data_IF_045909248930
#
_entry.id   IF_045909248930
#
_cell.length_a   1.000
_cell.length_b   1.000
_cell.length_c   1.000
_cell.angle_alpha   90.00
_cell.angle_beta   90.00
_cell.angle_gamma   90.00
#
_symmetry.space_group_name_H-M   'P 1'
#
loop_
_entity.id
_entity.type
_entity.pdbx_description
1 polymer ?
#
# COMPACT_ATOMS: atom_id res chain seq x y z
N UNK A 1 -17.96 16.98 11.87
CA UNK A 1 -17.33 17.88 10.85
C UNK A 1 -19.17 18.53 10.32
N UNK A 2 -19.13 19.19 9.60
CA UNK A 2 -20.03 19.99 8.91
C UNK A 2 -19.98 20.56 7.72
N UNK A 3 -21.00 21.11 7.03
CA UNK A 3 -20.49 21.10 5.43
C UNK A 3 -20.49 23.34 5.59
N UNK A 4 -19.40 23.20 4.41
CA UNK A 4 -19.04 24.82 4.35
C UNK A 4 -20.55 25.51 4.00
N UNK A 5 -21.15 26.54 5.24
CA UNK A 5 -21.85 27.22 4.97
C UNK A 5 -22.04 28.63 4.26
N UNK A 6 -22.60 29.50 3.85
CA UNK A 6 -22.67 31.38 3.69
C UNK A 6 -21.91 31.91 5.08
N UNK A 7 -21.98 31.21 6.15
CA UNK A 7 -21.56 31.91 7.10
C UNK A 7 -20.26 31.53 7.26
N UNK A 8 -19.81 30.13 6.95
CA UNK A 8 -18.39 30.04 6.94
C UNK A 8 -17.72 30.46 6.57
N UNK A 9 -17.75 30.71 4.93
CA UNK A 9 -17.24 31.66 3.65
C UNK A 9 -16.98 33.28 4.44
N UNK A 10 -18.23 33.55 4.83
CA UNK A 10 -17.92 35.21 4.93
C UNK A 10 -16.67 35.20 6.29
N UNK A 11 -17.29 34.60 7.23
CA UNK A 11 -16.46 34.36 8.39
C UNK A 11 -14.97 34.21 8.16
N UNK A 12 -14.64 33.00 7.25
CA UNK A 12 -13.15 32.90 7.47
C UNK A 12 -12.88 34.09 6.03
N UNK A 13 -13.43 34.29 4.72
CA UNK A 13 -12.67 35.49 4.54
C UNK A 13 -12.30 36.67 5.83
N UNK A 14 -12.94 36.97 6.38
CA UNK A 14 -13.44 38.29 7.27
C UNK A 14 -12.48 37.96 8.26
N UNK A 15 -12.10 36.57 8.66
CA UNK A 15 -10.52 36.43 9.85
C UNK A 15 -9.53 36.40 9.02
N UNK A 16 -9.45 35.13 7.85
CA UNK A 16 -7.98 34.87 7.47
C UNK A 16 -7.71 36.24 6.26
N UNK A 17 -8.41 37.33 5.95
CA UNK A 17 -8.35 37.94 4.29
C UNK A 17 -8.12 37.25 3.05
N UNK A 18 -8.85 36.40 2.85
CA UNK A 18 -8.20 35.02 1.95
C UNK A 18 -9.22 34.39 1.50
N UNK A 19 -10.07 34.35 0.82
CA UNK A 19 -11.06 33.25 -0.16
C UNK A 19 -10.85 31.90 0.70
N UNK A 20 -12.02 31.30 0.55
CA UNK A 20 -12.11 29.81 0.87
C UNK A 20 -11.99 29.12 -0.88
N UNK A 21 -10.75 28.87 -1.24
CA UNK A 21 -10.77 28.39 -2.25
C UNK A 21 -10.67 26.76 -3.17
N UNK A 22 -10.84 26.52 -4.27
CA UNK A 22 -10.81 25.03 -4.51
C UNK A 22 -11.95 24.51 -4.33
N UNK A 23 -12.89 24.94 -3.76
CA UNK A 23 -14.62 24.11 -3.62
C UNK A 23 -15.36 23.39 -4.69
N UNK A 24 -14.53 23.42 -5.86
CA UNK A 24 -14.94 22.46 -6.85
C UNK A 24 -13.48 21.19 -6.92
N UNK A 25 -12.78 21.35 -6.22
CA UNK A 25 -11.67 19.96 -6.59
C UNK A 25 -11.86 19.49 -5.19
N UNK A 26 -12.47 17.87 -5.82
CA UNK A 26 -12.06 16.85 -4.97
C UNK A 26 -11.08 16.51 -4.02
N UNK A 27 -9.67 17.01 -3.76
CA UNK A 27 -8.79 17.11 -2.77
C UNK A 27 -9.10 18.22 -2.24
N UNK A 28 -10.11 19.15 -2.06
CA UNK A 28 -10.03 20.24 -1.23
C UNK A 28 -10.70 19.85 -0.19
N UNK A 29 -10.36 20.62 0.99
CA UNK A 29 -11.81 20.16 2.30
C UNK A 29 -13.11 20.45 1.92
N UNK A 30 -13.81 19.94 1.39
CA UNK A 30 -15.24 20.12 1.69
C UNK A 30 -16.31 20.25 3.40
N UNK A 31 -15.36 20.17 4.05
CA UNK A 31 -16.09 19.95 5.44
C UNK A 31 -15.16 20.73 6.75
N UNK A 32 -16.04 21.30 7.86
CA UNK A 32 -15.11 22.26 8.47
C UNK A 32 -15.48 21.49 9.63
N UNK A 33 -14.70 21.52 10.96
CA UNK A 33 -15.20 21.14 12.11
C UNK A 33 -15.96 22.01 12.64
N UNK A 34 -16.43 21.38 13.77
CA UNK A 34 -18.02 21.64 14.86
C UNK A 34 -17.28 23.01 15.34
N UNK A 35 -16.00 23.13 16.02
CA UNK A 35 -15.70 24.01 17.36
C UNK A 35 -14.40 24.84 16.06
N UNK A 36 -14.64 24.82 15.16
CA UNK A 36 -13.68 25.66 14.10
C UNK A 36 -15.12 26.64 13.63
N UNK A 37 -16.45 26.26 13.29
CA UNK A 37 -17.33 27.34 13.17
C UNK A 37 -17.99 28.08 14.45
N UNK A 38 -18.26 27.51 15.84
CA UNK A 38 -18.14 27.46 16.86
C UNK A 38 -17.19 29.14 17.37
N UNK A 39 -15.88 28.64 17.14
CA UNK A 39 -14.82 29.71 17.28
C UNK A 39 -15.09 30.96 16.39
N UNK A 40 -15.30 30.65 15.11
CA UNK A 40 -15.47 31.89 14.46
C UNK A 40 -17.04 32.73 14.90
N UNK A 41 -17.93 31.63 15.09
CA UNK A 41 -18.87 32.61 15.32
C UNK A 41 -18.88 33.46 16.75
N UNK A 42 -18.09 32.58 17.76
CA UNK A 42 -17.74 33.49 18.60
C UNK A 42 -17.04 34.59 18.52
N UNK A 43 -16.11 34.93 17.82
CA UNK A 43 -15.37 35.48 17.30
C UNK A 43 -16.22 37.07 16.56
N UNK A 44 -16.86 36.69 15.50
CA UNK A 44 -17.33 37.33 14.67
C UNK A 44 -18.75 38.14 15.65
N UNK A 45 -19.14 37.57 17.21
CA UNK A 45 -19.85 37.98 17.83
C UNK A 45 -19.02 39.04 19.09
N UNK A 46 -17.86 39.49 18.65
CA UNK A 46 -16.94 40.33 19.68
C UNK A 46 -16.45 39.37 20.70
N UNK A 47 -16.87 38.03 20.89
CA UNK A 47 -16.15 37.07 22.08
C UNK A 47 -14.46 37.05 22.06
N UNK A 48 -14.32 36.60 23.54
CA UNK A 48 -12.85 36.38 23.69
C UNK A 48 -12.32 34.89 23.06
N UNK A 49 -13.30 34.09 22.45
CA UNK A 49 -13.00 32.75 21.99
C UNK A 49 -12.96 33.09 20.40
N UNK A 50 -11.58 32.54 20.08
CA UNK A 50 -10.98 32.74 18.65
C UNK A 50 -11.05 31.68 17.86
N UNK A 51 -10.16 31.71 17.01
CA UNK A 51 -9.06 30.39 16.37
C UNK A 51 -8.14 29.91 16.90
N UNK A 52 -7.14 29.15 17.00
CA UNK A 52 -5.67 29.19 17.53
C UNK A 52 -4.78 29.47 16.79
N UNK A 53 -5.09 29.93 15.41
CA UNK A 53 -4.04 29.70 14.20
C UNK A 53 -4.30 30.97 13.57
N UNK A 54 -3.17 32.30 13.00
CA UNK A 54 -3.70 32.99 12.36
C UNK A 54 -3.43 32.91 11.03
N UNK A 55 -2.94 31.80 10.37
CA UNK A 55 -2.83 30.94 9.15
C UNK A 55 -3.44 29.94 8.97
N UNK A 56 -4.72 29.56 8.35
CA UNK A 56 -5.39 28.43 8.42
C UNK A 56 -4.08 27.12 7.64
N UNK A 57 -4.93 26.12 7.71
CA UNK A 57 -4.27 24.87 6.75
C UNK A 57 -4.57 25.44 5.76
N UNK A 58 -3.29 25.16 4.81
CA UNK A 58 -3.83 25.79 3.18
C UNK A 58 -3.27 24.28 2.28
N UNK A 59 -3.99 24.10 1.76
CA UNK A 59 -3.60 22.92 0.58
C UNK A 59 -3.52 22.95 -0.77
N UNK A 60 -2.78 22.46 -1.54
CA UNK A 60 -2.05 22.99 -2.90
C UNK A 60 -2.35 21.55 -3.80
N UNK A 61 -2.97 21.02 -4.75
CA UNK A 61 -3.05 19.45 -5.58
C UNK A 61 -1.48 19.45 -5.56
N UNK A 62 -1.64 17.85 -5.18
CA UNK A 62 -0.16 16.90 -5.04
C UNK A 62 -0.06 16.50 -6.74
N UNK A 63 1.59 16.89 -6.33
CA UNK A 63 2.44 16.83 -7.43
C UNK A 63 2.42 14.83 -7.83
N UNK A 64 2.52 14.10 -6.72
CA UNK A 64 2.50 12.57 -7.05
C UNK A 64 2.35 11.98 -5.72
N UNK A 65 2.53 10.91 -5.89
CA UNK A 65 2.41 10.21 -4.56
C UNK A 65 3.34 9.56 -3.96
N UNK A 66 4.21 9.45 -4.45
CA UNK A 66 5.73 9.20 -3.92
C UNK A 66 6.27 10.62 -2.80
N UNK A 67 6.21 11.81 -3.67
CA UNK A 67 6.96 12.97 -2.52
C UNK A 67 6.20 13.56 -2.01
N UNK A 68 4.83 13.68 -2.54
CA UNK A 68 3.74 14.94 -1.97
C UNK A 68 2.17 14.25 -2.02
N UNK A 69 2.19 13.23 -1.01
CA UNK A 69 0.99 12.41 -0.77
C UNK A 69 0.63 13.24 0.63
N UNK A 70 -0.38 13.75 0.41
CA UNK A 70 -0.75 14.20 2.08
C UNK A 70 -1.34 13.29 3.19
N UNK A 71 -1.69 11.91 2.71
CA UNK A 71 -1.90 11.05 3.59
C UNK A 71 -0.49 9.87 4.10
N UNK A 72 0.69 10.26 3.60
CA UNK A 72 1.38 9.37 3.50
C UNK A 72 2.71 10.09 4.94
N UNK A 73 2.85 11.55 4.76
CA UNK A 73 4.03 12.24 4.67
C UNK A 73 3.44 13.43 5.40
N UNK A 74 4.22 13.82 6.90
CA UNK A 74 3.66 15.07 7.79
C UNK A 74 4.08 16.29 6.99
N UNK A 75 5.04 16.02 6.52
CA UNK A 75 5.84 17.54 5.78
C UNK A 75 5.64 17.78 4.72
N UNK A 76 4.75 18.54 3.83
CA UNK A 76 5.09 18.51 2.36
C UNK A 76 5.17 20.07 1.87
N UNK A 77 5.53 20.37 0.84
CA UNK A 77 5.36 21.76 -0.04
C UNK A 77 3.75 22.00 -0.11
N UNK A 78 2.75 21.50 -0.69
CA UNK A 78 1.60 21.24 -1.11
C UNK A 78 0.74 20.98 0.39
N UNK A 79 1.38 21.15 1.88
CA UNK A 79 0.42 21.49 2.45
C UNK A 79 1.12 22.66 3.51
N UNK A 80 0.66 23.80 3.53
CA UNK A 80 1.16 24.61 4.85
C UNK A 80 0.16 24.31 6.00
N UNK A 81 1.17 24.06 7.23
CA UNK A 81 0.41 23.59 8.32
C UNK A 81 -0.21 25.35 8.88
N UNK A 82 -1.41 24.84 9.93
CA UNK A 82 -1.49 25.75 10.78
C UNK A 82 -0.71 26.69 11.07
N UNK A 83 -0.36 27.87 11.10
CA UNK A 83 0.36 29.25 12.23
C UNK A 83 0.18 29.28 13.03
N UNK A 84 0.37 29.43 14.08
CA UNK A 84 -0.42 29.64 15.74
C UNK A 84 0.03 31.60 15.48
N UNK A 85 -1.61 31.81 16.40
CA UNK A 85 -1.23 33.53 16.35
C UNK A 85 0.21 33.62 17.24
N UNK A 86 0.74 34.98 17.02
CA UNK A 86 1.72 35.43 17.30
C UNK A 86 1.96 36.80 17.69
N UNK A 87 2.66 37.58 17.99
CA UNK A 87 3.07 39.11 17.87
C UNK A 87 2.50 39.74 16.05
N UNK A 88 3.23 38.93 15.56
CA UNK A 88 3.36 39.25 14.19
C UNK A 88 2.20 39.10 13.33
N UNK A 89 1.31 37.88 14.00
CA UNK A 89 0.22 37.21 13.54
C UNK A 89 -1.08 37.67 14.71
N UNK A 90 -1.32 39.00 15.21
CA UNK A 90 -1.94 38.86 16.39
C UNK A 90 -3.84 38.42 15.53
N UNK A 91 -4.64 38.43 16.51
CA UNK A 91 -6.07 37.76 16.38
C UNK A 91 -7.12 38.79 15.77
N UNK A 92 -7.20 38.94 14.55
CA UNK A 92 -8.06 39.78 13.74
C UNK A 92 -9.10 40.36 14.23
N UNK A 93 -9.08 41.42 14.63
CA UNK A 93 -10.50 42.38 15.58
C UNK A 93 -12.08 42.04 14.11
N UNK A 94 -12.82 41.75 14.48
CA UNK A 94 -14.60 41.65 13.45
C UNK A 94 -14.25 42.92 13.47
N UNK A 95 -14.77 43.37 12.06
CA UNK A 95 -15.32 44.60 11.59
C UNK A 95 -16.59 44.65 11.01
N UNK A 96 -16.86 43.37 10.23
CA UNK A 96 -17.73 43.51 8.97
C UNK A 96 -17.69 42.15 8.27
N UNK A 97 -18.47 41.91 7.75
CA UNK A 97 -18.50 40.45 6.55
C UNK A 97 -18.24 41.37 5.50
N UNK A 98 -17.11 41.61 4.51
CA UNK A 98 -16.95 42.18 3.71
C UNK A 98 -18.03 41.43 2.40
N UNK A 99 -18.72 41.53 1.55
CA UNK A 99 -19.61 41.87 0.64
C UNK A 99 -18.91 40.76 -0.63
N UNK A 100 -19.92 39.80 -0.75
CA UNK A 100 -19.61 39.56 -2.40
C UNK A 100 -20.69 39.21 -2.85
N UNK A 101 -21.03 40.52 -3.42
CA UNK A 101 -21.56 40.89 -4.52
C UNK A 101 -21.75 40.33 -6.16
N UNK A 102 -22.55 39.71 -6.81
CA UNK A 102 -23.57 38.99 -6.40
C UNK A 102 -23.61 37.27 -7.05
N UNK A 103 -24.72 36.50 -6.73
CA UNK A 103 -26.03 36.76 -7.00
C UNK A 103 -27.50 35.73 -6.33
N UNK A 104 -28.04 36.12 -6.94
CA UNK A 104 -29.45 35.59 -5.67
C UNK A 104 -29.71 34.53 -4.29
N UNK A 105 -30.06 35.32 -3.76
CA UNK A 105 -31.68 36.21 -3.80
C UNK A 105 -31.45 36.60 -2.16
N UNK A 106 -32.41 38.38 -2.71
CA UNK A 106 -32.59 39.03 -1.55
C UNK A 106 -33.79 39.02 -0.62
N UNK A 107 -34.16 38.65 0.82
CA UNK A 107 -35.06 39.07 1.36
C UNK A 107 -34.73 39.08 2.81
N UNK A 108 -35.30 40.30 3.83
CA UNK A 108 -35.17 40.64 5.24
C UNK A 108 -34.78 39.67 6.30
N UNK A 109 -33.69 40.02 7.36
CA UNK A 109 -34.68 39.50 8.53
C UNK A 109 -35.17 40.79 9.57
N UNK A 110 -36.42 39.31 9.32
CA UNK A 110 -37.35 39.70 10.46
C UNK A 110 -37.61 38.59 11.14
N UNK A 111 -38.11 38.36 12.58
CA UNK A 111 -38.66 36.79 12.77
C UNK A 111 -39.33 36.60 12.62
N UNK A 112 -40.15 35.58 12.50
CA UNK A 112 -41.65 34.72 12.39
C UNK A 112 -41.43 33.37 12.91
N UNK A 113 -41.86 33.36 13.73
CA UNK A 113 -42.16 31.83 14.30
C UNK A 113 -43.39 31.11 13.36
N UNK A 114 -43.65 29.69 14.18
CA UNK A 114 -44.43 29.17 13.39
C UNK A 114 -44.60 28.13 12.33
N UNK A 115 -45.01 27.08 12.46
CA UNK A 115 -45.86 26.14 11.63
C UNK A 115 -45.64 25.88 10.17
N UNK A 116 -45.10 24.71 9.63
CA UNK A 116 -45.04 23.65 8.48
C UNK A 116 -45.17 24.53 6.66
N UNK A 117 -44.35 24.28 5.88
CA UNK A 117 -44.49 22.62 5.14
C UNK A 117 -42.94 22.86 4.20
N UNK A 118 -42.63 21.10 4.04
CA UNK A 118 -42.90 20.06 4.24
C UNK A 118 -41.58 19.11 4.22
N UNK A 119 -41.55 18.05 4.18
CA UNK A 119 -40.34 16.87 4.12
C UNK A 119 -39.21 16.81 3.08
N UNK A 120 -37.87 16.45 3.29
CA UNK A 120 -36.66 16.11 2.73
C UNK A 120 -36.69 14.99 3.96
N UNK A 121 -37.17 13.91 4.03
CA UNK A 121 -36.78 12.97 4.91
C UNK A 121 -35.44 11.78 4.67
N UNK A 122 -34.45 11.95 4.87
CA UNK A 122 -33.43 10.99 4.64
C UNK A 122 -32.27 10.87 5.71
N UNK A 123 -32.60 11.56 6.68
CA UNK A 123 -30.72 12.25 7.48
C UNK A 123 -31.62 11.54 8.77
N UNK A 124 -31.92 10.59 9.68
CA UNK A 124 -32.12 10.24 10.63
C UNK A 124 -30.67 10.35 11.24
N UNK A 125 -30.27 11.08 12.16
CA UNK A 125 -29.14 10.74 13.13
C UNK A 125 -28.88 9.69 14.23
N UNK A 126 -28.15 9.04 14.15
CA UNK A 126 -27.66 7.89 14.59
C UNK A 126 -28.51 7.18 15.78
N UNK A 127 -29.17 6.88 15.53
CA UNK A 127 -30.06 6.10 16.84
C UNK A 127 -29.16 6.00 18.04
N UNK A 128 -29.91 5.88 19.30
CA UNK A 128 -28.80 5.39 20.62
C UNK A 128 -28.75 3.52 20.95
N UNK A 129 -29.17 2.81 19.80
CA UNK A 129 -29.34 1.38 19.72
C UNK A 129 -27.82 1.28 19.03
N UNK A 130 -27.34 -0.14 19.18
CA UNK A 130 -26.28 -0.54 18.82
C UNK A 130 -26.74 -0.96 17.68
N UNK A 131 -26.29 -0.50 15.67
CA UNK A 131 -26.53 -0.91 14.69
C UNK A 131 -26.06 -1.98 14.68
N UNK A 132 -26.48 -3.33 14.03
CA UNK A 132 -26.03 -4.49 13.78
C UNK A 132 -25.26 -4.28 12.08
N UNK A 133 -24.12 -5.13 11.93
CA UNK A 133 -23.87 -5.44 10.43
C UNK A 133 -24.88 -5.85 10.18
N UNK A 134 -25.37 -5.99 9.22
CA UNK A 134 -25.61 -6.60 7.70
C UNK A 134 -24.09 -7.07 7.36
N UNK A 135 -24.78 -7.83 5.76
CA UNK A 135 -23.88 -8.52 5.06
C UNK A 135 -23.39 -7.73 3.83
N UNK A 136 -24.04 -6.29 3.73
CA UNK A 136 -23.57 -5.72 3.04
C UNK A 136 -22.54 -4.78 3.73
N UNK A 137 -22.94 -4.54 4.98
CA UNK A 137 -22.18 -3.41 5.46
C UNK A 137 -20.54 -4.24 6.06
N UNK A 138 -20.99 -5.38 6.70
CA UNK A 138 -19.87 -6.34 6.77
C UNK A 138 -18.28 -6.32 5.75
N UNK A 139 -19.08 -6.66 4.39
CA UNK A 139 -18.28 -6.57 3.58
C UNK A 139 -17.63 -5.18 2.91
N UNK A 140 -18.47 -4.44 2.69
CA UNK A 140 -17.55 -2.96 2.76
C UNK A 140 -16.52 -2.85 4.24
N UNK A 141 -17.06 -3.09 5.32
CA UNK A 141 -15.95 -2.89 6.46
C UNK A 141 -14.84 -3.74 6.08
N UNK A 142 -15.23 -5.44 5.83
CA UNK A 142 -13.90 -6.02 5.17
C UNK A 142 -13.07 -5.49 3.91
N UNK A 143 -14.04 -5.12 3.15
CA UNK A 143 -12.76 -4.44 1.70
C UNK A 143 -11.82 -2.89 2.38
N UNK A 144 -12.53 -1.97 3.29
CA UNK A 144 -12.15 -1.02 3.52
C UNK A 144 -11.03 -1.36 4.84
N UNK A 145 -10.95 -2.52 5.25
CA UNK A 145 -9.65 -2.71 6.08
C UNK A 145 -8.85 -3.98 5.31
N UNK A 146 -9.22 -4.11 3.56
CA UNK A 146 -7.95 -5.04 2.81
C UNK A 146 -7.70 -6.15 3.69
N UNK A 147 -9.34 -6.85 3.98
CA UNK A 147 -8.93 -8.40 4.81
C UNK A 147 -8.59 -9.47 3.79
N UNK A 148 -7.29 -10.24 4.31
CA UNK A 148 -7.63 -11.66 3.35
C UNK A 148 -8.78 -12.58 4.05
N UNK A 149 -9.14 -13.38 3.20
CA UNK A 149 -10.47 -14.63 3.25
C UNK A 149 -10.27 -14.96 4.83
N UNK A 150 -8.97 -15.82 5.41
CA UNK A 150 -8.94 -16.17 6.46
C UNK A 150 -9.12 -15.24 7.30
N UNK A 151 -8.66 -13.49 7.28
CA UNK A 151 -8.58 -12.80 8.41
C UNK A 151 -10.15 -12.12 7.94
N UNK A 152 -11.05 -12.03 7.12
CA UNK A 152 -12.47 -11.76 6.90
C UNK A 152 -13.86 -12.85 7.77
N UNK A 153 -12.94 -13.44 7.14
CA UNK A 153 -13.82 -15.05 8.31
C UNK A 153 -13.34 -14.80 9.85
N UNK A 154 -12.21 -14.77 10.06
CA UNK A 154 -11.83 -14.83 11.46
C UNK A 154 -12.29 -13.14 12.08
N UNK A 155 -12.90 -11.97 11.50
CA UNK A 155 -13.39 -11.20 12.10
C UNK A 155 -14.63 -10.75 11.93
N UNK A 156 -15.25 -11.47 11.20
CA UNK A 156 -17.01 -12.01 10.68
C UNK A 156 -17.45 -12.84 11.98
N UNK A 157 -16.41 -13.66 12.43
CA UNK A 157 -16.88 -14.92 13.38
C UNK A 157 -16.81 -14.07 14.80
N UNK A 158 -15.65 -13.55 15.08
CA UNK A 158 -15.43 -12.57 16.16
C UNK A 158 -16.51 -11.50 16.77
N UNK A 159 -17.21 -10.99 15.45
CA UNK A 159 -18.34 -9.92 15.51
C UNK A 159 -19.79 -11.01 15.58
N UNK A 160 -19.72 -11.77 15.15
CA UNK A 160 -20.84 -12.68 15.47
C UNK A 160 -21.08 -13.45 16.89
N UNK A 161 -19.76 -13.43 17.54
CA UNK A 161 -19.74 -13.92 19.08
C UNK A 161 -20.24 -12.86 20.11
N UNK A 162 -19.79 -11.33 19.17
CA UNK A 162 -20.09 -10.63 20.29
C UNK A 162 -22.00 -10.00 19.62
N UNK A 163 -22.31 -10.26 19.15
CA UNK A 163 -23.98 -10.02 19.11
C UNK A 163 -24.01 -8.90 17.98
N UNK A 164 -23.06 -8.68 17.11
CA UNK A 164 -22.60 -7.44 16.67
C UNK A 164 -22.93 -7.46 14.64
N UNK A 165 -23.67 -8.72 14.69
CA UNK A 165 -24.11 -9.02 12.90
C UNK A 165 -25.78 -9.75 12.80
N UNK A 166 -26.25 -9.16 12.27
CA UNK A 166 -27.61 -9.23 12.11
C UNK A 166 -27.63 -10.56 11.58
N UNK A 167 -28.65 -11.49 12.16
CA UNK A 167 -29.08 -12.86 12.39
C UNK A 167 -28.96 -13.78 10.72
N UNK A 168 -28.76 -12.70 10.13
CA UNK A 168 -28.66 -13.17 8.28
C UNK A 168 -27.34 -13.30 7.51
N UNK A 169 -26.69 -12.96 8.36
CA UNK A 169 -25.09 -12.58 8.36
C UNK A 169 -24.40 -13.99 8.07
N UNK A 170 -24.13 -14.14 7.18
CA UNK A 170 -22.94 -15.48 6.82
C UNK A 170 -21.41 -15.52 6.98
N UNK A 171 -20.73 -15.72 8.26
CA UNK A 171 -19.25 -15.86 8.13
C UNK A 171 -18.57 -16.26 7.44
N UNK A 172 -19.53 -17.65 6.94
CA UNK A 172 -18.94 -19.00 6.30
C UNK A 172 -18.99 -18.16 5.09
N UNK A 173 -18.87 -16.97 4.66
CA UNK A 173 -19.03 -16.89 2.56
C UNK A 173 -17.76 -16.20 2.82
N UNK A 174 -17.32 -15.75 3.40
CA UNK A 174 -15.80 -15.38 3.15
C UNK A 174 -14.68 -16.54 2.53
N UNK A 175 -14.68 -17.76 2.86
CA UNK A 175 -14.47 -18.95 2.53
C UNK A 175 -14.58 -19.38 1.09
N UNK A 176 -15.34 -19.00 0.28
CA UNK A 176 -15.73 -19.13 -0.46
C UNK A 176 -16.42 -17.61 -1.81
N UNK A 177 -16.39 -16.68 -1.47
CA UNK A 177 -16.43 -15.25 -1.97
C UNK A 177 -16.31 -15.15 -2.99
N UNK A 178 -15.24 -15.61 -3.44
CA UNK A 178 -14.51 -15.78 -4.99
C UNK A 178 -15.43 -16.45 -6.05
N UNK A 179 -16.31 -17.47 -5.59
CA UNK A 179 -17.13 -18.65 -6.23
C UNK A 179 -17.70 -18.08 -7.31
N UNK A 180 -18.74 -17.12 -6.68
CA UNK A 180 -19.91 -16.46 -7.46
C UNK A 180 -18.87 -15.60 -8.49
N UNK A 181 -17.58 -15.13 -8.77
CA UNK A 181 -17.13 -14.45 -9.83
C UNK A 181 -15.79 -15.29 -10.53
N UNK A 182 -15.65 -16.47 -10.12
CA UNK A 182 -15.14 -17.76 -10.79
C UNK A 182 -15.72 -17.61 -12.90
N UNK A 183 -16.81 -17.37 -12.43
CA UNK A 183 -17.89 -17.36 -13.91
C UNK A 183 -17.11 -16.40 -14.85
N UNK A 184 -17.19 -15.24 -13.97
CA UNK A 184 -16.70 -14.09 -14.97
C UNK A 184 -15.16 -14.29 -15.19
N UNK A 185 -14.32 -15.03 -14.69
CA UNK A 185 -12.97 -15.30 -15.42
C UNK A 185 -12.85 -17.17 -16.03
N UNK A 186 -13.89 -17.80 -16.16
CA UNK A 186 -14.14 -18.69 -17.04
C UNK A 186 -14.31 -18.81 -18.06
N UNK A 187 -15.11 -17.56 -18.69
CA UNK A 187 -15.39 -18.18 -20.43
C UNK A 187 -15.08 -16.99 -21.37
N UNK A 188 -13.96 -17.40 -22.05
CA UNK A 188 -13.97 -17.79 -23.12
C UNK A 188 -12.46 -17.90 -24.26
N UNK A 189 -11.39 -17.69 -23.54
CA UNK A 189 -10.63 -17.71 -23.53
C UNK A 189 -9.59 -18.82 -22.99
N UNK A 190 -9.71 -19.67 -22.50
CA UNK A 190 -8.77 -20.88 -22.12
C UNK A 190 -8.37 -20.70 -20.03
N UNK A 191 -8.86 -20.08 -19.68
CA UNK A 191 -8.61 -19.27 -18.27
C UNK A 191 -9.22 -20.22 -17.32
N UNK A 192 -9.46 -21.29 -16.77
CA UNK A 192 -9.82 -22.15 -15.88
C UNK A 192 -8.87 -21.93 -14.25
N UNK A 193 -9.93 -21.11 -13.49
CA UNK A 193 -8.90 -21.35 -11.97
C UNK A 193 -8.95 -22.36 -11.42
N UNK A 194 -9.44 -23.61 -11.99
CA UNK A 194 -9.51 -24.92 -11.63
C UNK A 194 -8.69 -25.85 -12.28
N UNK A 195 -8.08 -25.54 -13.30
CA UNK A 195 -7.38 -26.30 -14.06
C UNK A 195 -5.81 -25.89 -13.67
N UNK A 196 -4.62 -26.68 -14.00
CA UNK A 196 -3.43 -27.06 -13.79
C UNK A 196 -2.65 -26.15 -13.96
N UNK A 197 -1.99 -24.92 -13.11
CA UNK A 197 -1.68 -23.58 -13.39
C UNK A 197 -0.22 -23.82 -15.00
N UNK A 198 0.33 -24.89 -15.01
CA UNK A 198 0.99 -24.93 -15.40
C UNK A 198 0.83 -25.16 -17.45
N UNK A 199 -0.60 -25.44 -17.79
CA UNK A 199 -1.47 -25.80 -19.16
C UNK A 199 -1.63 -24.59 -19.15
N UNK A 200 -2.40 -23.64 -18.11
CA UNK A 200 -2.61 -22.45 -18.74
C UNK A 200 -1.33 -21.55 -18.60
N UNK A 201 -0.79 -21.25 -18.33
CA UNK A 201 0.92 -20.81 -19.22
C UNK A 201 0.96 -21.03 -20.29
N UNK A 202 0.72 -22.21 -20.75
CA UNK A 202 1.33 -22.99 -21.67
C UNK A 202 -0.09 -22.56 -23.05
N UNK A 203 -0.87 -22.26 -23.01
CA UNK A 203 -1.93 -22.13 -23.43
C UNK A 203 -1.66 -20.54 -23.72
N UNK A 204 -1.73 -19.80 -23.21
CA UNK A 204 -1.33 -18.04 -22.88
C UNK A 204 0.04 -18.36 -23.55
N UNK A 205 0.64 -18.64 -23.65
CA UNK A 205 2.59 -18.63 -24.60
C UNK A 205 1.82 -18.96 -26.53
N UNK A 206 0.96 -19.88 -26.31
CA UNK A 206 0.36 -20.36 -27.72
C UNK A 206 -0.46 -19.13 -28.49
N UNK A 207 -1.14 -18.57 -27.72
CA UNK A 207 -2.30 -17.77 -27.91
C UNK A 207 -1.46 -16.50 -28.42
N UNK A 208 -0.36 -16.00 -27.31
CA UNK A 208 0.32 -14.58 -27.95
C UNK A 208 1.47 -15.18 -28.86
N UNK A 209 1.87 -16.21 -28.68
CA UNK A 209 2.63 -16.64 -30.11
C UNK A 209 4.25 -16.28 -29.86
N UNK A 210 4.71 -16.54 -28.40
CA UNK A 210 5.60 -16.31 -28.14
C UNK A 210 6.66 -17.12 -28.86
N UNK A 211 6.86 -18.37 -29.17
CA UNK A 211 7.54 -19.05 -30.18
C UNK A 211 8.50 -17.74 -31.52
N UNK A 212 7.76 -16.71 -32.24
CA UNK A 212 7.91 -15.99 -33.26
C UNK A 212 8.52 -14.57 -31.88
N UNK A 213 7.81 -14.18 -31.47
CA UNK A 213 8.40 -13.21 -30.62
C UNK A 213 9.61 -12.89 -29.64
N UNK A 214 9.74 -14.46 -28.99
CA UNK A 214 10.93 -14.36 -28.31
C UNK A 214 11.20 -13.37 -27.06
N UNK A 215 10.58 -12.69 -26.56
CA UNK A 215 10.50 -11.85 -25.70
C UNK A 215 11.36 -12.25 -24.53
N UNK A 216 12.09 -11.74 -23.58
CA UNK A 216 12.54 -11.28 -22.36
C UNK A 216 11.59 -11.39 -21.51
N UNK A 217 11.09 -12.47 -20.24
CA UNK A 217 10.10 -12.87 -19.62
C UNK A 217 10.75 -12.14 -18.23
N UNK A 218 10.21 -11.02 -17.39
CA UNK A 218 10.39 -10.84 -16.07
C UNK A 218 8.91 -11.45 -14.96
N UNK A 219 9.05 -12.64 -14.57
CA UNK A 219 8.21 -12.98 -13.51
C UNK A 219 8.27 -13.25 -12.53
N UNK A 220 7.49 -13.57 -11.60
CA UNK A 220 7.63 -13.82 -9.86
C UNK A 220 8.53 -15.23 -10.01
N UNK A 221 9.09 -16.10 -8.76
CA UNK A 221 9.59 -17.04 -8.76
C UNK A 221 8.49 -18.34 -9.27
N UNK A 222 7.31 -18.18 -8.74
CA UNK A 222 6.04 -19.06 -8.78
C UNK A 222 5.92 -19.10 -10.53
N UNK A 223 6.00 -17.95 -11.11
CA UNK A 223 5.47 -18.17 -12.38
C UNK A 223 6.87 -18.38 -12.94
N UNK A 224 7.93 -18.11 -12.63
CA UNK A 224 9.19 -19.00 -13.36
C UNK A 224 9.19 -20.33 -12.88
N UNK A 225 8.39 -20.99 -11.82
CA UNK A 225 8.27 -22.47 -11.74
C UNK A 225 7.33 -23.34 -12.73
N UNK A 226 6.24 -22.55 -13.64
CA UNK A 226 5.24 -22.99 -14.45
C UNK A 226 6.35 -22.66 -16.35
N UNK A 227 6.85 -21.55 -16.52
CA UNK A 227 7.83 -21.76 -17.27
C UNK A 227 8.45 -22.50 -17.88
N UNK A 228 9.21 -23.03 -16.59
CA UNK A 228 10.27 -23.92 -16.43
C UNK A 228 10.09 -25.59 -16.18
N UNK A 229 8.63 -26.04 -16.23
CA UNK A 229 8.09 -27.28 -15.99
C UNK A 229 8.30 -27.81 -14.14
N UNK A 230 9.14 -26.24 -13.38
CA UNK A 230 9.34 -27.12 -12.24
C UNK A 230 8.50 -27.04 -11.20
N UNK A 231 8.56 -28.33 -10.04
CA UNK A 231 7.11 -28.39 -9.30
C UNK A 231 7.56 -26.89 -8.18
N UNK A 232 6.40 -26.42 -7.91
CA UNK A 232 6.49 -25.54 -7.04
C UNK A 232 6.46 -25.64 -5.33
N UNK A 233 6.70 -24.73 -4.83
CA UNK A 233 6.85 -24.43 -3.24
C UNK A 233 7.70 -25.45 -2.99
N UNK A 234 7.66 -25.84 -1.67
CA UNK A 234 9.09 -26.45 -0.67
C UNK A 234 10.45 -27.54 -1.28
N UNK A 235 10.83 -27.37 -2.59
CA UNK A 235 11.71 -28.37 -3.18
C UNK A 235 12.80 -28.34 -2.77
N UNK A 236 13.80 -29.62 -2.93
CA UNK A 236 15.22 -29.97 -1.96
C UNK A 236 16.04 -28.63 -3.76
N UNK A 237 15.42 -28.83 -4.70
CA UNK A 237 16.42 -27.98 -5.38
C UNK A 237 16.00 -26.92 -6.23
N UNK A 238 15.26 -25.53 -5.42
CA UNK A 238 14.20 -24.85 -6.19
C UNK A 238 15.07 -23.88 -7.33
N UNK A 239 16.41 -23.45 -7.19
CA UNK A 239 17.05 -22.99 -8.29
C UNK A 239 17.22 -23.40 -9.59
N UNK A 240 16.69 -22.56 -10.87
CA UNK A 240 16.84 -23.37 -12.62
C UNK A 240 17.75 -22.92 -13.16
N UNK A 241 19.18 -22.82 -11.97
CA UNK A 241 20.11 -22.29 -12.85
C UNK A 241 21.32 -23.28 -12.41
N UNK A 242 21.20 -24.03 -11.24
CA UNK A 242 21.70 -24.88 -10.62
C UNK A 242 21.19 -25.61 -9.97
N UNK A 243 21.92 -26.33 -8.88
CA UNK A 243 21.29 -27.70 -8.18
C UNK A 243 21.56 -26.84 -6.66
N UNK A 244 21.08 -26.04 -6.25
CA UNK A 244 21.60 -25.04 -4.85
C UNK A 244 20.41 -26.18 -4.10
N UNK A 245 21.14 -26.91 -2.93
CA UNK A 245 19.87 -27.73 -2.03
C UNK A 245 19.47 -27.07 -1.15
N UNK A 246 18.54 -26.62 -1.25
CA UNK A 246 17.61 -25.82 -0.50
C UNK A 246 17.87 -25.78 1.18
N UNK A 247 18.19 -27.32 1.58
CA UNK A 247 18.03 -28.12 3.01
C UNK A 247 19.54 -28.38 3.17
N UNK A 248 20.40 -28.02 2.50
CA UNK A 248 21.71 -28.07 3.32
C UNK A 248 22.18 -26.69 3.61
N UNK A 249 21.55 -26.66 4.93
CA UNK A 249 22.14 -25.16 5.63
C UNK A 249 23.60 -24.92 5.82
N UNK A 250 23.99 -26.14 6.55
CA UNK A 250 25.68 -26.04 6.67
C UNK A 250 26.32 -25.59 5.18
N UNK A 251 26.14 -26.46 3.83
CA UNK A 251 26.85 -25.71 2.82
C UNK A 251 26.31 -24.24 2.14
N UNK A 252 25.40 -23.66 2.21
CA UNK A 252 25.02 -22.32 2.25
C UNK A 252 25.84 -21.05 2.40
N UNK A 253 26.73 -20.89 3.33
CA UNK A 253 27.39 -20.00 3.69
C UNK A 253 28.62 -20.26 2.68
N UNK A 254 29.68 -21.66 3.21
CA UNK A 254 30.51 -22.00 2.82
C UNK A 254 30.96 -22.25 1.60
N UNK A 255 29.60 -22.88 0.84
CA UNK A 255 29.94 -23.23 -0.35
C UNK A 255 30.12 -22.22 -1.33
N UNK A 256 31.35 -21.53 -2.34
CA UNK A 256 30.99 -20.78 -3.02
C UNK A 256 30.47 -20.94 -4.64
N UNK A 257 30.51 -22.33 -5.01
CA UNK A 257 29.37 -22.71 -6.33
C UNK A 257 28.70 -24.09 -6.42
N UNK A 258 27.94 -24.03 -6.55
CA UNK A 258 27.09 -25.36 -6.52
C UNK A 258 26.97 -25.96 -8.24
N UNK A 259 26.84 -26.93 -8.26
CA UNK A 259 26.75 -27.21 -9.86
C UNK A 259 25.61 -26.99 -10.49
N UNK A 260 25.92 -26.37 -12.03
CA UNK A 260 25.34 -25.77 -12.98
C UNK A 260 24.25 -26.89 -13.32
N UNK A 261 23.00 -25.92 -13.65
CA UNK A 261 22.24 -27.27 -14.75
C UNK A 261 22.17 -27.27 -15.92
N UNK A 262 22.89 -28.06 -16.83
CA UNK A 262 23.32 -27.91 -18.25
C UNK A 262 21.74 -27.92 -18.94
N UNK A 263 20.92 -28.75 -18.42
CA UNK A 263 19.24 -29.12 -19.43
C UNK A 263 18.40 -29.12 -17.77
N UNK A 264 16.77 -29.08 -18.31
CA UNK A 264 15.86 -29.17 -17.00
C UNK A 264 15.21 -30.76 -18.26
N UNK A 265 15.63 -31.82 -17.52
CA UNK A 265 15.19 -32.70 -17.83
C UNK A 265 13.78 -33.42 -17.20
N UNK A 266 12.89 -33.62 -18.11
CA UNK A 266 11.37 -34.10 -17.04
C UNK A 266 11.88 -35.26 -16.27
N UNK A 267 11.68 -35.30 -14.61
CA UNK A 267 11.98 -36.65 -13.98
C UNK A 267 13.28 -36.42 -13.26
N UNK A 268 14.28 -35.51 -13.66
CA UNK A 268 15.36 -34.56 -13.10
C UNK A 268 15.11 -33.91 -11.80
N UNK A 269 15.18 -34.46 -10.15
CA UNK A 269 14.88 -33.48 -9.26
C UNK A 269 13.62 -33.09 -9.16
N UNK A 270 13.10 -31.75 -9.43
CA UNK A 270 12.32 -30.85 -9.03
C UNK A 270 11.42 -30.56 -10.61
N UNK A 271 11.99 -31.14 -11.73
CA UNK A 271 11.48 -30.82 -13.36
C UNK A 271 10.12 -31.66 -13.35
N UNK A 272 9.64 -31.09 -13.22
CA UNK A 272 7.81 -32.54 -14.24
C UNK A 272 7.28 -32.13 -14.88
N UNK A 273 7.74 -30.91 -15.54
CA UNK A 273 6.99 -30.71 -17.25
C UNK A 273 8.52 -30.10 -18.22
N UNK A 274 8.00 -30.60 -19.57
CA UNK A 274 8.87 -29.74 -20.09
C UNK A 274 9.10 -28.23 -19.83
N UNK A 275 9.97 -27.62 -19.79
CA UNK A 275 10.35 -26.18 -20.03
C UNK A 275 9.60 -25.69 -20.79
N UNK A 276 8.65 -24.66 -21.22
CA UNK A 276 7.68 -23.64 -22.26
C UNK A 276 8.42 -22.76 -22.66
N UNK A 277 10.19 -21.84 -21.98
CA UNK A 277 10.66 -21.03 -22.74
C UNK A 277 12.08 -21.08 -22.12
N UNK A 278 13.08 -20.81 -22.65
CA UNK A 278 14.68 -20.83 -22.61
C UNK A 278 15.17 -20.50 -21.36
N UNK A 279 15.66 -20.99 -20.13
CA UNK A 279 16.14 -20.31 -18.84
C UNK A 279 17.09 -18.96 -19.65
N UNK A 280 17.33 -19.04 -20.52
CA UNK A 280 18.50 -17.54 -20.85
C UNK A 280 17.42 -16.29 -21.25
N UNK A 281 15.78 -16.78 -21.57
CA UNK A 281 14.76 -15.67 -21.66
C UNK A 281 14.41 -15.06 -20.19
N UNK A 282 14.55 -15.86 -18.98
CA UNK A 282 13.94 -15.31 -17.65
C UNK A 282 14.90 -14.80 -17.07
N UNK A 283 14.39 -13.18 -16.36
CA UNK A 283 15.27 -12.26 -15.53
C UNK A 283 14.36 -12.32 -14.52
N UNK A 284 14.98 -12.06 -13.54
CA UNK A 284 14.67 -11.76 -12.04
C UNK A 284 14.06 -10.41 -11.29
N UNK A 285 12.59 -10.20 -10.91
CA UNK A 285 11.96 -9.26 -10.78
C UNK A 285 13.21 -8.30 -9.23
N UNK A 286 13.17 -7.21 -9.37
CA UNK A 286 13.71 -6.48 -8.35
C UNK A 286 12.21 -6.92 -6.97
N UNK A 287 11.30 -6.04 -7.30
CA UNK A 287 10.38 -6.08 -6.42
C UNK A 287 10.22 -7.29 -5.35
N UNK A 288 9.57 -8.50 -5.59
CA UNK A 288 9.94 -9.81 -4.66
C UNK A 288 10.97 -9.83 -3.83
N UNK A 289 12.07 -9.70 -4.39
CA UNK A 289 13.75 -9.30 -3.87
C UNK A 289 13.71 -8.37 -3.09
N UNK A 290 12.92 -7.27 -2.98
CA UNK A 290 13.10 -6.24 -2.11
C UNK A 290 12.50 -6.67 -0.76
N UNK A 291 11.14 -7.16 -1.29
CA UNK A 291 9.98 -7.87 -0.30
C UNK A 291 10.41 -8.82 0.65
N UNK A 292 11.28 -9.74 0.22
CA UNK A 292 11.83 -11.16 0.86
C UNK A 292 13.10 -10.87 1.58
N UNK A 293 13.78 -9.49 1.43
CA UNK A 293 15.10 -9.26 2.03
C UNK A 293 14.33 -8.45 3.43
N UNK A 294 13.66 -7.57 3.31
CA UNK A 294 13.07 -7.03 4.47
C UNK A 294 12.44 -7.85 4.98
N UNK A 295 11.45 -8.61 4.73
CA UNK A 295 10.51 -10.04 5.59
C UNK A 295 12.23 -10.83 5.96
N UNK A 296 13.16 -11.03 5.80
CA UNK A 296 14.10 -11.87 6.33
C UNK A 296 15.15 -10.97 7.14
N UNK A 297 15.65 -9.64 7.37
CA UNK A 297 15.79 -8.89 8.13
C UNK A 297 14.47 -8.39 9.98
N UNK A 298 13.55 -8.13 9.35
CA UNK A 298 12.68 -8.28 9.88
C UNK A 298 12.58 -9.84 10.78
N UNK A 299 12.43 -10.83 10.44
CA UNK A 299 12.62 -12.19 10.51
C UNK A 299 13.86 -12.20 11.93
N UNK A 300 14.83 -11.82 11.72
CA UNK A 300 16.07 -11.86 12.20
C UNK A 300 16.57 -10.76 13.29
N UNK A 301 15.55 -9.58 13.47
CA UNK A 301 15.48 -8.86 14.39
C UNK A 301 14.72 -9.14 15.62
N UNK A 302 15.61 -8.57 16.77
CA UNK A 302 14.86 -9.28 18.33
C UNK A 302 13.79 -8.50 18.64
N UNK A 303 13.10 -9.54 18.71
CA UNK A 303 11.42 -9.63 19.11
C UNK A 303 10.64 -9.28 20.42
N UNK A 304 11.75 -9.29 21.39
CA UNK A 304 11.32 -9.07 22.75
C UNK A 304 11.33 -7.09 22.80
N UNK A 305 12.73 -6.94 22.22
CA UNK A 305 12.25 -5.41 21.93
C UNK A 305 11.44 -4.33 21.38
N UNK A 306 10.29 -3.52 21.85
CA UNK A 306 9.55 -2.88 21.68
C UNK A 306 9.67 -1.54 20.44
N UNK A 307 10.74 -2.25 19.54
CA UNK A 307 11.41 -1.44 18.52
C UNK A 307 10.23 -0.77 17.27
N UNK A 308 8.94 -1.63 17.40
CA UNK A 308 7.93 -1.11 15.76
C UNK A 308 7.03 -0.38 16.50
N UNK A 309 6.94 0.38 17.27
CA UNK A 309 6.24 1.96 17.79
C UNK A 309 6.04 3.11 17.77
N UNK A 310 7.40 3.68 17.46
CA UNK A 310 8.32 4.65 17.11
C UNK A 310 9.10 5.46 16.15
N UNK A 311 9.13 6.60 15.71
CA UNK A 311 10.59 7.26 14.93
C UNK A 311 12.22 6.86 15.31
N UNK A 312 11.93 6.16 16.77
CA UNK A 312 13.05 5.75 17.46
C UNK A 312 13.69 4.23 17.04
N UNK A 313 13.14 3.91 15.58
CA UNK A 313 13.50 2.44 15.40
C UNK A 313 14.31 2.39 14.97
N UNK A 314 15.64 3.21 13.99
CA UNK A 314 16.85 3.11 13.99
C UNK A 314 17.80 3.02 14.86
N UNK A 315 17.86 3.66 15.90
CA UNK A 315 18.36 4.61 17.14
C UNK A 315 18.26 2.95 17.90
N UNK A 316 17.27 1.93 18.14
CA UNK A 316 17.07 0.83 18.66
C UNK A 316 17.79 -0.01 18.26
N UNK A 317 18.46 -0.05 16.72
CA UNK A 317 19.04 -1.39 16.64
C UNK A 317 20.67 -1.27 17.17
N UNK A 318 21.16 -2.86 17.25
CA UNK A 318 22.43 -2.77 17.60
C UNK A 318 23.18 -2.21 16.28
N UNK A 319 24.73 -2.37 16.23
CA UNK A 319 25.61 -2.22 15.23
C UNK A 319 25.91 -3.38 14.15
N UNK A 320 25.17 -4.79 14.36
CA UNK A 320 25.11 -5.43 13.31
C UNK A 320 23.67 -5.06 12.96
N UNK A 321 22.21 -5.03 13.40
CA UNK A 321 21.39 -4.79 12.54
C UNK A 321 21.36 -3.87 12.33
N UNK A 322 22.02 -2.24 12.53
CA UNK A 322 22.29 -1.05 11.53
C UNK A 322 23.55 -2.02 10.71
N UNK A 323 24.44 -2.34 10.35
CA UNK A 323 25.12 -2.41 9.29
C UNK A 323 24.45 -3.30 8.43
N UNK A 324 23.25 -4.75 8.14
CA UNK A 324 22.69 -5.13 7.61
C UNK A 324 21.69 -4.68 6.98
N UNK A 325 21.04 -3.59 7.89
CA UNK A 325 20.23 -2.19 7.45
C UNK A 325 20.34 -1.11 6.26
N UNK A 326 21.23 -1.14 6.58
CA UNK A 326 22.46 0.27 5.81
C UNK A 326 22.78 -0.78 4.32
N UNK A 327 23.58 -1.77 4.29
CA UNK A 327 23.63 -2.51 3.26
C UNK A 327 22.22 -2.89 2.44
N UNK A 328 21.22 -3.54 3.05
CA UNK A 328 20.04 -3.40 2.43
C UNK A 328 19.74 -2.14 1.73
N UNK A 329 19.71 -0.89 2.69
CA UNK A 329 19.80 0.38 1.98
C UNK A 329 20.19 0.95 0.77
N UNK A 330 21.60 0.49 1.26
CA UNK A 330 22.58 0.41 -0.17
C UNK A 330 22.37 -0.20 -1.30
N UNK A 331 22.07 -1.44 -1.38
CA UNK A 331 21.30 -2.56 -2.51
C UNK A 331 19.82 -1.99 -3.27
N UNK A 332 19.17 -1.36 -2.38
CA UNK A 332 17.83 -1.03 -2.73
C UNK A 332 17.91 -0.02 -3.47
N UNK A 333 18.02 0.85 -3.20
CA UNK A 333 18.96 2.00 -3.56
C UNK A 333 19.74 2.36 -4.75
N UNK A 334 21.05 1.25 -5.07
CA UNK A 334 22.00 1.22 -5.46
C UNK A 334 22.21 0.18 -6.80
N UNK A 335 21.01 -0.90 -6.54
CA UNK A 335 21.55 -2.22 -7.38
C UNK A 335 19.71 -2.27 -7.63
N UNK A 336 18.75 -2.45 -6.67
CA UNK A 336 17.60 -2.97 -6.69
C UNK A 336 16.32 -1.80 -7.09
N UNK A 337 17.02 -0.91 -7.27
CA UNK A 337 16.08 0.32 -7.51
C UNK A 337 16.26 0.78 -9.10
N UNK A 338 15.82 2.16 -9.68
CA UNK A 338 15.83 2.74 -10.92
C UNK A 338 17.44 3.12 -11.53
N UNK A 339 18.62 2.75 -10.67
CA UNK A 339 19.60 2.57 -11.18
C UNK A 339 20.76 1.26 -10.58
N UNK A 340 21.79 0.85 -11.27
CA UNK A 340 22.44 -0.43 -11.40
C UNK A 340 24.14 0.51 -10.85
N UNK A 341 24.63 0.95 -9.77
CA UNK A 341 25.66 1.41 -9.65
C UNK A 341 26.59 0.55 -10.09
N UNK A 342 28.06 1.05 -10.45
CA UNK A 342 29.31 0.00 -11.48
C UNK A 342 29.81 -0.99 -9.95
N UNK A 343 29.10 -0.44 -8.66
CA UNK A 343 29.94 -1.33 -7.42
C UNK A 343 28.79 -1.91 -6.87
N UNK A 344 27.81 -2.29 -7.70
CA UNK A 344 26.78 -3.00 -7.35
C UNK A 344 27.39 -4.22 -6.75
N UNK A 345 28.04 -4.84 -7.46
CA UNK A 345 28.72 -6.54 -6.59
C UNK A 345 28.94 -6.35 -5.64
N UNK A 346 29.76 -5.18 -5.12
CA UNK A 346 30.54 -5.02 -3.97
C UNK A 346 29.29 -4.63 -3.20
N UNK A 347 28.29 -4.15 -3.13
CA UNK A 347 27.34 -3.52 -2.38
C UNK A 347 26.25 -5.04 -1.98
N UNK A 348 26.15 -5.63 -3.09
CA UNK A 348 25.70 -7.24 -2.98
C UNK A 348 26.24 -8.28 -1.79
N UNK A 349 27.77 -7.84 -2.02
CA UNK A 349 28.24 -8.88 -0.85
C UNK A 349 28.60 -8.36 0.47
N UNK A 350 28.64 -7.33 0.90
CA UNK A 350 28.03 -7.07 1.82
C UNK A 350 26.70 -6.80 2.71
N UNK A 351 25.63 -7.24 1.47
CA UNK A 351 24.54 -7.55 2.02
C UNK A 351 24.20 -8.91 2.27
N UNK A 352 24.90 -9.87 1.82
CA UNK A 352 25.10 -10.91 1.90
C UNK A 352 25.81 -11.47 3.41
N UNK A 353 26.95 -10.99 3.20
CA UNK A 353 27.88 -10.70 4.57
C UNK A 353 26.75 -10.20 5.98
N UNK A 354 26.38 -9.15 5.70
CA UNK A 354 25.76 -8.74 6.89
C UNK A 354 24.37 -9.29 7.27
N UNK A 355 23.77 -10.16 6.35
CA UNK A 355 22.75 -11.00 6.84
C UNK A 355 23.05 -12.32 7.27
N UNK A 356 24.25 -12.41 7.26
CA UNK A 356 24.67 -13.90 7.70
C UNK A 356 25.37 -13.85 9.03
N UNK A 357 25.77 -12.16 9.27
CA UNK A 357 26.25 -11.93 10.64
C UNK A 357 25.14 -12.25 11.46
N UNK A 358 23.99 -11.23 10.78
CA UNK A 358 22.73 -11.62 11.53
C UNK A 358 21.74 -12.32 11.94
N UNK A 359 22.58 -13.97 11.55
CA UNK A 359 21.73 -15.17 11.53
C UNK A 359 20.77 -15.43 10.64
N UNK A 360 20.49 -14.67 9.63
CA UNK A 360 19.62 -14.94 8.42
C UNK A 360 20.05 -16.08 7.85
N UNK A 361 18.92 -17.19 7.39
CA UNK A 361 18.94 -17.89 6.90
C UNK A 361 19.13 -17.89 5.25
N UNK A 362 19.90 -18.45 4.78
CA UNK A 362 20.30 -18.16 2.74
C UNK A 362 18.97 -18.75 2.62
N UNK A 363 17.80 -17.63 2.30
CA UNK A 363 16.95 -17.97 1.26
C UNK A 363 17.40 -18.12 -0.51
N UNK A 364 16.41 -18.91 -0.99
CA UNK A 364 16.48 -18.71 -2.64
C UNK A 364 17.04 -17.18 -3.45
N UNK A 365 16.28 -16.18 -2.42
CA UNK A 365 16.31 -15.37 -3.07
C UNK A 365 17.85 -14.28 -2.68
N UNK A 366 18.31 -14.71 -1.40
CA UNK A 366 19.66 -14.41 -1.03
C UNK A 366 20.48 -15.39 -2.32
N UNK A 367 20.94 -16.51 -1.86
CA UNK A 367 21.30 -17.67 -3.04
C UNK A 367 21.51 -16.36 -4.48
N UNK A 368 20.15 -16.10 -5.37
CA UNK A 368 20.50 -15.48 -6.75
C UNK A 368 20.96 -14.40 -6.45
N UNK A 369 20.87 -13.79 -5.55
CA UNK A 369 21.60 -12.52 -5.31
C UNK A 369 23.70 -12.70 -5.34
N UNK A 370 23.56 -13.79 -4.64
CA UNK A 370 25.05 -13.88 -4.37
C UNK A 370 25.73 -15.00 -5.92
N UNK A 371 24.92 -15.49 -6.14
CA UNK A 371 25.58 -16.47 -7.27
C UNK A 371 25.33 -16.12 -8.50
N UNK A 372 23.96 -15.83 -8.99
CA UNK A 372 23.22 -15.35 -10.59
C UNK A 372 23.21 -14.03 -10.63
N UNK A 373 23.46 -13.08 -9.74
CA UNK A 373 23.74 -11.63 -10.47
C UNK A 373 23.53 -11.27 -11.86
N UNK A 374 23.83 -11.87 -12.96
CA UNK A 374 23.45 -11.67 -14.73
C UNK A 374 22.08 -12.05 -14.71
N UNK A 375 20.97 -12.21 -13.86
CA UNK A 375 19.51 -12.92 -14.39
C UNK A 375 18.89 -11.16 -13.58
N UNK A 376 19.89 -10.04 -13.20
CA UNK A 376 19.07 -8.73 -13.00
C UNK A 376 19.27 -7.63 -14.12
N UNK A 377 18.68 -7.17 -15.01
CA UNK A 377 18.75 -6.45 -15.67
C UNK A 377 19.38 -4.85 -15.75
N UNK A 378 19.48 -4.09 -16.88
CA UNK A 378 20.67 -3.11 -16.31
C UNK A 378 19.58 -1.87 -15.48
N UNK A 379 18.67 -1.71 -16.56
CA UNK A 379 17.44 -0.67 -15.29
C UNK A 379 16.63 -1.83 -14.57
N UNK A 380 16.39 -1.95 -13.18
CA UNK A 380 15.72 -2.90 -12.57
C UNK A 380 14.44 -1.59 -12.64
N UNK A 381 14.45 -0.57 -12.40
CA UNK A 381 13.27 0.40 -12.47
C UNK A 381 11.83 0.50 -13.67
N UNK A 382 12.48 0.56 -13.97
CA UNK A 382 11.72 0.13 -15.51
C UNK A 382 11.47 -1.22 -15.46
N UNK A 383 11.79 -2.27 -15.24
CA UNK A 383 10.82 -3.50 -14.89
C UNK A 383 10.45 -3.68 -13.84
N UNK A 384 10.06 -2.99 -13.13
CA UNK A 384 9.52 -2.92 -11.39
C UNK A 384 7.88 -4.03 -11.42
N UNK A 385 7.29 -4.79 -11.14
CA UNK A 385 6.37 -5.15 -11.34
C UNK A 385 5.36 -4.27 -10.04
N UNK A 386 5.70 -3.45 -9.62
CA UNK A 386 4.94 -2.88 -8.48
C UNK A 386 3.03 -1.90 -9.47
N UNK A 387 3.03 -2.30 -10.48
CA UNK A 387 2.05 -2.21 -10.96
C UNK A 387 1.07 -3.13 -11.32
N UNK A 388 1.43 -4.66 -11.09
CA UNK A 388 0.56 -5.70 -11.06
C UNK A 388 1.06 -6.56 -9.52
N UNK A 389 0.88 -5.67 -8.43
CA UNK A 389 0.66 -6.22 -7.24
C UNK A 389 -0.64 -5.10 -6.47
#
# INVERSE_FOLDING_TARGET
>A
MQNITKFVNRAYHAYFKVKLGDQDKSWAPHKVCKSCVELLRSWSKGKEKHLPFGIPMIWRESKNHFDDCYFCMPNLESVIRPVPHCSDLPVPIFTEFLGLYDDEDGANLEEVNDHDYEYDVDFQGPSSEPSLFNQAELNDLIRDLDLSKESSELLASRLKEKNLLHQGTKVTLYRYREQEFQQYFCEKNGYSVKLKEYNNVKEILEIINYSVHDWVICVDLKMVNFLLGQQSGFTKYPCFLCYWDSRDRNQHWIREKWPPRECLKVGDKNVINNPLVHTNKIILPPLHIKLSLMKQFIKALDKDRYCFKDNSFKDSMNEEEKRAWQAFSNVVSNFLGNKKASNYKELVTELVDSCHALGCNMSIKIHYLRDHLDRFPDNLGDMSEEQGE
#
